data_IF_429877153187
#
_entry.id   IF_429877153187
#
_cell.length_a   1.000
_cell.length_b   1.000
_cell.length_c   1.000
_cell.angle_alpha   90.00
_cell.angle_beta   90.00
_cell.angle_gamma   90.00
#
_symmetry.space_group_name_H-M   'P 1'
#
loop_
_entity.id
_entity.type
_entity.pdbx_description
1 polymer ?
#
# COMPACT_ATOMS: atom_id res chain seq x y z
N UNK A 1 -8.14 -2.61 -13.61
CA UNK A 1 -7.99 -1.44 -12.85
C UNK A 1 -7.08 -0.77 -12.46
N UNK A 2 -5.88 -0.52 -12.95
CA UNK A 2 -4.83 -0.01 -12.10
C UNK A 2 -5.13 1.59 -11.30
N UNK A 3 -4.97 2.36 -10.17
CA UNK A 3 -5.31 3.37 -10.06
C UNK A 3 -3.94 4.52 -9.68
N UNK A 4 -3.61 5.20 -9.90
CA UNK A 4 -2.24 5.98 -9.60
C UNK A 4 -3.24 7.04 -9.07
N UNK A 5 -2.68 7.11 -7.49
CA UNK A 5 -3.55 7.90 -6.49
C UNK A 5 -2.25 8.55 -5.87
N UNK A 6 -1.65 8.91 -6.20
CA UNK A 6 -0.27 9.74 -5.54
C UNK A 6 -0.76 10.90 -5.60
N UNK A 7 -1.34 11.47 -6.66
CA UNK A 7 -1.62 12.96 -6.10
C UNK A 7 -3.08 13.22 -5.33
N UNK A 8 -4.06 12.31 -5.56
CA UNK A 8 -5.27 12.06 -5.02
C UNK A 8 -4.97 12.28 -3.68
N UNK A 9 -4.77 11.14 -2.90
CA UNK A 9 -4.79 10.55 -1.69
C UNK A 9 -4.44 12.01 -0.15
N UNK A 10 -3.79 12.83 -0.51
CA UNK A 10 -3.46 14.00 -0.08
C UNK A 10 -4.46 14.91 -0.11
N UNK A 11 -5.30 14.72 -0.79
CA UNK A 11 -6.82 15.96 -0.84
C UNK A 11 -7.54 14.99 -0.84
N UNK A 12 -8.61 14.35 -0.23
CA UNK A 12 -9.37 13.25 -0.51
C UNK A 12 -9.29 12.14 -0.28
N UNK A 13 -9.99 11.64 0.79
CA UNK A 13 -10.51 10.22 1.45
C UNK A 13 -10.53 9.09 -0.02
N UNK A 14 -10.06 8.03 0.36
CA UNK A 14 -10.19 7.07 -0.74
C UNK A 14 -11.19 5.58 -0.02
N UNK A 15 -12.03 5.48 -0.53
CA UNK A 15 -12.76 4.53 -0.84
C UNK A 15 -12.41 3.40 -2.16
N UNK A 16 -11.58 2.53 -1.56
CA UNK A 16 -11.02 1.27 -2.87
C UNK A 16 -12.76 0.61 -2.87
N UNK A 17 -13.81 0.47 -1.81
CA UNK A 17 -14.81 -0.54 -2.59
C UNK A 17 -15.56 0.30 -3.30
N UNK A 18 -15.94 1.46 -2.83
CA UNK A 18 -16.75 2.62 -3.37
C UNK A 18 -15.95 2.58 -5.07
N UNK A 19 -14.71 2.73 -5.29
CA UNK A 19 -14.29 3.01 -6.34
C UNK A 19 -13.79 1.58 -7.25
N UNK A 20 -13.97 0.44 -6.70
CA UNK A 20 -13.77 -1.04 -7.30
C UNK A 20 -12.79 -1.40 -8.26
N UNK A 21 -12.03 -0.41 -7.97
CA UNK A 21 -10.39 -1.21 -8.57
C UNK A 21 -9.62 -1.83 -7.90
N UNK A 22 -9.08 -2.29 -9.05
CA UNK A 22 -8.20 -3.53 -8.86
C UNK A 22 -7.16 -3.49 -8.11
N UNK A 23 -6.04 -2.68 -8.64
CA UNK A 23 -5.05 -1.99 -7.96
C UNK A 23 -4.97 -0.52 -7.53
N UNK A 24 -4.58 -0.04 -6.43
CA UNK A 24 -4.52 1.60 -5.99
C UNK A 24 -3.06 1.78 -5.66
N UNK A 25 -2.06 2.59 -6.00
CA UNK A 25 -1.23 3.06 -5.66
C UNK A 25 -0.66 4.61 -5.18
N UNK A 26 0.09 4.62 -3.92
CA UNK A 26 0.21 6.18 -3.81
C UNK A 26 1.37 6.13 -2.89
N UNK A 27 1.95 7.63 -2.36
CA UNK A 27 3.41 7.92 -2.19
C UNK A 27 2.99 8.36 -0.89
N UNK A 28 3.25 7.81 0.66
CA UNK A 28 3.61 8.55 2.17
C UNK A 28 3.97 9.65 1.71
N UNK A 29 4.77 9.66 1.31
CA UNK A 29 5.92 11.06 1.27
C UNK A 29 4.96 12.65 1.07
N UNK A 30 4.11 12.50 0.18
CA UNK A 30 3.32 13.24 -0.41
C UNK A 30 1.78 13.62 0.39
N UNK A 31 1.95 13.10 1.90
CA UNK A 31 1.04 13.51 2.56
C UNK A 31 1.57 13.11 4.31
N UNK A 32 2.69 13.87 4.27
CA UNK A 32 3.43 14.10 5.49
C UNK A 32 4.14 12.75 6.03
N UNK A 33 3.55 11.78 5.60
CA UNK A 33 4.10 10.35 5.76
C UNK A 33 6.00 10.15 5.22
N UNK A 34 6.37 9.30 5.39
CA UNK A 34 7.81 9.33 4.99
C UNK A 34 8.16 8.68 3.46
N UNK A 35 9.27 8.23 2.99
CA UNK A 35 9.52 7.98 1.70
C UNK A 35 9.13 6.52 1.51
N UNK A 36 7.80 5.80 1.58
CA UNK A 36 7.27 4.69 1.96
C UNK A 36 6.05 4.47 0.58
N UNK A 37 5.90 3.28 -0.36
CA UNK A 37 5.21 3.31 -1.16
C UNK A 37 3.56 2.31 -0.42
N UNK A 38 2.38 2.73 -0.97
CA UNK A 38 1.33 2.06 -0.50
C UNK A 38 0.82 1.35 -1.54
N UNK A 39 0.34 0.31 -1.23
CA UNK A 39 -0.26 -0.80 -2.96
C UNK A 39 -1.72 -1.03 -1.92
N UNK A 40 -2.80 -0.95 -2.64
CA UNK A 40 -3.99 -2.25 -2.69
C UNK A 40 -4.09 -3.04 -3.92
N UNK A 41 -4.20 -3.99 -3.08
CA UNK A 41 -4.66 -5.11 -4.20
C UNK A 41 -5.88 -5.53 -3.73
N UNK A 42 -7.15 -5.84 -4.62
CA UNK A 42 -8.00 -6.46 -4.47
C UNK A 42 -7.78 -7.86 -4.21
N UNK A 43 -8.94 -8.36 -3.33
CA UNK A 43 -8.95 -9.89 -3.03
C UNK A 43 -8.85 -10.79 -4.17
N UNK A 44 -9.57 -10.94 -5.45
CA UNK A 44 -9.25 -11.61 -6.31
C UNK A 44 -7.78 -12.04 -7.26
N UNK A 45 -6.99 -10.69 -6.73
CA UNK A 45 -5.56 -10.43 -7.42
C UNK A 45 -4.86 -11.20 -6.31
N UNK A 46 -5.02 -11.35 -4.84
CA UNK A 46 -3.79 -12.02 -3.67
C UNK A 46 -3.31 -12.92 -4.26
N UNK A 47 -4.08 -13.35 -5.03
CA UNK A 47 -3.73 -14.75 -5.07
C UNK A 47 -3.38 -15.61 -6.07
N UNK A 48 -3.54 -14.65 -7.77
CA UNK A 48 -3.62 -14.68 -8.75
C UNK A 48 -2.15 -14.56 -9.12
N UNK A 49 -1.91 -13.38 -8.69
CA UNK A 49 -0.20 -13.02 -9.39
C UNK A 49 0.52 -13.65 -8.42
N UNK A 50 1.41 -13.90 -9.40
CA UNK A 50 3.03 -14.42 -8.40
C UNK A 50 3.95 -13.35 -8.30
N UNK A 51 3.94 -13.17 -7.06
CA UNK A 51 4.86 -12.33 -5.99
C UNK A 51 6.08 -12.42 -6.37
N UNK A 52 7.35 -11.28 -6.49
CA UNK A 52 8.73 -10.68 -6.43
C UNK A 52 9.16 -10.33 -5.10
N UNK A 53 9.61 -11.79 -4.49
CA UNK A 53 10.22 -11.40 -2.66
C UNK A 53 11.34 -12.75 -2.96
N UNK A 54 11.98 -12.41 -1.71
CA UNK A 54 13.13 -13.44 -1.08
C UNK A 54 12.10 -15.07 -0.69
N UNK A 55 12.36 -16.16 -0.96
CA UNK A 55 12.14 -17.03 -0.56
C UNK A 55 11.55 -17.23 0.97
N UNK A 56 12.00 -16.78 2.05
CA UNK A 56 11.42 -16.62 3.59
C UNK A 56 10.31 -15.83 3.50
N UNK A 57 10.20 -14.83 2.83
CA UNK A 57 9.21 -14.38 3.03
C UNK A 57 7.72 -14.28 3.15
N UNK A 58 6.55 -14.09 3.83
CA UNK A 58 5.23 -14.87 3.58
C UNK A 58 5.10 -14.92 2.53
N UNK A 59 4.10 -15.89 2.49
CA UNK A 59 2.74 -16.06 1.40
C UNK A 59 1.40 -15.69 1.50
N UNK A 60 0.93 -14.88 2.94
CA UNK A 60 0.10 -15.23 3.47
C UNK A 60 -0.60 -13.45 3.27
N UNK A 61 -1.66 -13.13 2.66
CA UNK A 61 -2.35 -11.84 2.04
C UNK A 61 -1.52 -11.02 1.54
N UNK A 62 -2.03 -10.11 1.74
CA UNK A 62 -1.11 -8.87 0.93
C UNK A 62 0.78 -8.65 0.77
N UNK A 63 0.84 -9.33 2.26
CA UNK A 63 2.39 -9.35 2.90
C UNK A 63 3.53 -10.12 1.54
N UNK A 64 2.50 -11.16 0.71
CA UNK A 64 3.21 -11.96 -0.11
C UNK A 64 3.74 -11.07 -1.38
N UNK A 65 3.35 -9.59 -1.16
CA UNK A 65 4.36 -8.98 -2.35
C UNK A 65 5.14 -8.27 -1.92
N UNK A 66 5.65 -7.70 -0.12
CA UNK A 66 6.54 -7.58 0.55
C UNK A 66 7.83 -8.46 0.08
N UNK A 67 8.86 -7.82 -0.51
CA UNK A 67 10.15 -8.38 -0.70
C UNK A 67 11.21 -8.80 -0.16
N UNK A 68 10.98 -8.75 1.24
CA UNK A 68 11.61 -9.27 2.51
C UNK A 68 11.55 -8.45 3.76
N UNK A 69 12.93 -7.77 4.34
CA UNK A 69 13.13 -7.48 4.90
C UNK A 69 12.26 -5.81 5.27
N UNK A 70 11.08 -5.48 5.85
CA UNK A 70 10.66 -4.06 5.95
C UNK A 70 11.58 -2.88 6.15
N UNK A 71 11.20 -1.44 5.94
CA UNK A 71 11.79 -0.60 6.50
C UNK A 71 10.25 -0.11 7.92
N UNK A 72 11.21 -0.69 9.07
CA UNK A 72 10.30 -0.64 10.57
C UNK A 72 9.96 0.69 10.65
N UNK A 73 11.00 1.68 10.24
CA UNK A 73 11.09 3.21 10.93
C UNK A 73 10.30 3.74 9.93
N UNK A 74 9.80 3.60 8.72
CA UNK A 74 9.00 4.52 8.02
C UNK A 74 7.67 3.83 8.15
N UNK A 75 7.25 2.76 8.34
CA UNK A 75 5.90 2.26 8.65
C UNK A 75 5.63 2.88 9.76
N UNK A 76 6.23 2.91 11.25
CA UNK A 76 6.13 3.11 11.91
C UNK A 76 5.51 5.15 11.84
N UNK A 77 6.80 5.60 11.47
CA UNK A 77 6.45 7.12 10.64
C UNK A 77 4.90 7.07 9.99
N UNK A 78 4.94 5.88 8.98
CA UNK A 78 3.53 5.74 8.38
C UNK A 78 2.13 5.96 8.99
N UNK A 79 1.91 5.19 10.39
CA UNK A 79 0.92 4.96 11.23
C UNK A 79 0.98 6.11 11.91
N UNK A 80 2.04 7.14 12.21
CA UNK A 80 1.83 8.25 12.87
C UNK A 80 1.08 9.36 11.83
N UNK A 81 1.36 8.96 10.50
CA UNK A 81 0.88 9.93 9.40
C UNK A 81 -0.72 9.48 8.85
N UNK A 82 -0.84 8.99 9.53
CA UNK A 82 -2.62 8.30 9.65
C UNK A 82 -3.13 9.40 10.13
N UNK A 83 -2.81 8.74 11.67
CA UNK A 83 -3.51 9.23 12.82
C UNK A 83 -3.42 10.72 12.71
N UNK A 84 -2.33 11.35 12.48
CA UNK A 84 -2.57 12.85 12.18
C UNK A 84 -3.49 13.66 11.18
N UNK A 85 -4.00 12.52 10.38
CA UNK A 85 -4.73 12.75 9.62
C UNK A 85 -6.49 12.40 10.15
N UNK A 86 -6.39 11.94 10.36
CA UNK A 86 -7.72 10.87 11.16
C UNK A 86 -8.59 11.67 12.01
#
# INVERSE_FOLDING_TARGET
VYVDAVHYVPHGLVDVQALGCDFLVCSAYKFFGPHLGIAYVADPWLEHLAPYKVEPATNIGPGRFETGTQSFEAIAGMSAAVEYLA
#
